data_IF_392161706805
#
_entry.id   IF_392161706805
#
_cell.length_a   1.000
_cell.length_b   1.000
_cell.length_c   1.000
_cell.angle_alpha   90.00
_cell.angle_beta   90.00
_cell.angle_gamma   90.00
#
_symmetry.space_group_name_H-M   'P 1'
#
loop_
_entity.id
_entity.type
_entity.pdbx_description
1 polymer ?
#
# COMPACT_ATOMS: atom_id res chain seq x y z
N UNK A 1 48.49 -30.33 -19.57
CA UNK A 1 48.61 -28.98 -18.61
C UNK A 1 46.93 -28.92 -18.64
N UNK A 2 46.03 -28.89 -17.79
CA UNK A 2 44.55 -29.05 -17.03
C UNK A 2 44.09 -27.66 -17.50
N UNK A 3 43.36 -26.72 -17.93
CA UNK A 3 43.04 -25.76 -18.19
C UNK A 3 41.60 -25.60 -16.95
N UNK A 4 41.67 -24.56 -15.99
CA UNK A 4 40.35 -24.99 -15.05
C UNK A 4 40.02 -23.77 -15.49
N UNK A 5 38.67 -23.35 -16.53
CA UNK A 5 37.80 -22.34 -16.56
C UNK A 5 37.47 -21.94 -15.31
N UNK A 6 37.60 -20.80 -15.16
CA UNK A 6 36.62 -19.83 -13.60
C UNK A 6 35.85 -19.30 -13.80
N UNK A 7 34.38 -20.08 -13.80
CA UNK A 7 33.22 -19.25 -14.39
C UNK A 7 32.75 -18.12 -13.40
N UNK A 8 32.80 -16.98 -13.51
CA UNK A 8 32.54 -15.81 -13.39
C UNK A 8 31.09 -15.43 -13.32
N UNK A 9 30.29 -15.84 -12.23
CA UNK A 9 28.87 -15.68 -12.37
C UNK A 9 28.56 -14.14 -11.81
N UNK A 10 28.12 -13.33 -12.89
CA UNK A 10 27.77 -11.86 -13.06
C UNK A 10 26.75 -11.56 -12.77
N UNK A 11 26.40 -12.28 -11.23
CA UNK A 11 24.60 -11.57 -10.47
C UNK A 11 24.31 -10.04 -10.92
N UNK A 12 23.88 -9.93 -11.89
CA UNK A 12 22.88 -8.48 -12.27
C UNK A 12 22.14 -8.37 -11.26
N UNK A 13 22.39 -8.26 -10.22
CA UNK A 13 21.12 -7.46 -9.30
C UNK A 13 20.36 -6.59 -10.24
N UNK A 14 18.75 -6.71 -10.76
CA UNK A 14 17.84 -6.39 -11.15
C UNK A 14 17.17 -5.19 -9.93
N UNK A 15 17.81 -4.00 -10.01
CA UNK A 15 17.10 -2.98 -8.65
C UNK A 15 16.12 -2.78 -9.45
N UNK A 16 14.60 -3.40 -9.62
CA UNK A 16 13.57 -2.92 -9.46
C UNK A 16 13.29 -1.47 -9.47
N UNK A 17 13.07 -0.69 -9.91
CA UNK A 17 12.86 0.67 -9.41
C UNK A 17 11.36 0.46 -9.45
N UNK A 18 10.25 1.14 -8.29
CA UNK A 18 8.87 1.19 -8.07
C UNK A 18 8.95 2.17 -8.71
N UNK A 19 7.80 2.57 -10.22
CA UNK A 19 7.59 3.36 -10.53
C UNK A 19 6.96 4.92 -9.71
N UNK A 20 7.18 5.68 -9.56
CA UNK A 20 6.94 6.94 -9.06
C UNK A 20 5.64 7.49 -9.68
N UNK A 21 4.28 6.94 -8.82
CA UNK A 21 3.06 7.03 -9.17
C UNK A 21 2.55 8.17 -8.51
N UNK A 22 2.09 9.01 -10.07
CA UNK A 22 1.62 10.87 -9.19
C UNK A 22 0.46 10.28 -8.80
N UNK A 23 -0.45 11.19 -8.11
CA UNK A 23 -1.60 11.04 -7.42
C UNK A 23 -1.58 12.46 -7.80
N UNK A 24 -3.05 12.76 -8.53
CA UNK A 24 -3.98 13.96 -8.29
C UNK A 24 -4.71 14.28 -6.57
N UNK A 25 -4.24 15.07 -6.05
CA UNK A 25 -4.86 15.67 -4.93
C UNK A 25 -5.48 16.85 -5.43
N UNK A 26 -6.84 16.57 -4.79
CA UNK A 26 -7.79 17.85 -5.30
C UNK A 26 -7.92 18.86 -4.16
N UNK A 27 -7.46 18.88 -2.81
CA UNK A 27 -7.29 20.10 -2.23
C UNK A 27 -6.92 21.44 -2.50
N UNK A 28 -6.67 22.72 -1.80
CA UNK A 28 -6.26 23.74 -2.08
C UNK A 28 -4.36 23.79 -1.80
N UNK A 29 -4.06 22.81 -2.67
CA UNK A 29 -2.77 22.72 -2.71
C UNK A 29 -1.97 22.51 -4.36
N UNK A 30 -2.72 23.50 -4.60
CA UNK A 30 -2.59 23.88 -6.52
C UNK A 30 -0.88 23.96 -7.08
N UNK A 31 -0.29 24.24 -6.21
CA UNK A 31 1.60 24.23 -5.91
C UNK A 31 1.79 23.11 -6.25
N UNK A 32 1.60 22.13 -5.55
CA UNK A 32 2.43 20.98 -4.99
C UNK A 32 2.05 19.72 -5.88
N UNK A 33 2.97 18.90 -5.94
CA UNK A 33 2.82 17.43 -6.62
C UNK A 33 2.97 16.46 -5.75
N UNK A 34 2.22 15.58 -5.63
CA UNK A 34 1.64 14.17 -4.88
C UNK A 34 2.26 13.16 -5.57
N UNK A 35 3.31 11.95 -4.86
CA UNK A 35 3.19 10.66 -5.06
C UNK A 35 3.86 9.43 -4.56
N UNK A 36 3.46 8.28 -4.67
CA UNK A 36 3.31 7.10 -3.97
C UNK A 36 5.00 6.89 -4.65
N UNK A 37 5.71 7.00 -3.71
CA UNK A 37 7.43 6.74 -3.66
C UNK A 37 7.83 5.59 -3.69
N UNK A 38 6.57 4.97 -2.48
CA UNK A 38 7.33 3.59 -2.65
C UNK A 38 5.49 2.97 -1.42
N UNK A 39 5.23 1.94 -2.22
CA UNK A 39 4.46 0.71 -0.77
C UNK A 39 5.18 -0.83 -0.54
N UNK A 40 4.94 -0.96 0.59
CA UNK A 40 5.09 -2.54 0.47
C UNK A 40 3.41 -3.09 1.75
N UNK A 41 3.45 -4.43 1.50
CA UNK A 41 2.59 -4.89 2.22
C UNK A 41 2.55 -5.46 3.42
N UNK A 42 1.88 -5.56 4.60
CA UNK A 42 2.06 -5.78 5.93
C UNK A 42 0.74 -6.17 6.46
N UNK A 43 0.93 -7.42 6.74
CA UNK A 43 -0.70 -8.40 7.16
C UNK A 43 -1.41 -7.96 6.23
N UNK A 44 -2.56 -7.41 6.75
CA UNK A 44 -4.18 -6.78 6.21
C UNK A 44 -3.68 -5.49 5.29
N UNK A 45 -2.52 -4.49 5.48
CA UNK A 45 -2.46 -3.20 5.30
C UNK A 45 -1.77 -2.92 4.44
N UNK A 46 -1.75 -1.67 3.88
CA UNK A 46 -0.63 -1.25 2.68
C UNK A 46 0.10 -0.38 3.33
N UNK A 47 1.48 -0.58 3.76
CA UNK A 47 2.00 0.68 4.39
C UNK A 47 2.36 1.40 2.84
N UNK A 48 2.47 2.70 2.30
CA UNK A 48 2.21 3.51 1.62
C UNK A 48 3.06 4.81 1.83
N UNK A 49 4.25 4.88 1.38
CA UNK A 49 5.01 6.36 1.05
C UNK A 49 4.36 7.51 0.24
N UNK A 50 3.73 8.63 0.62
CA UNK A 50 3.77 9.62 0.00
C UNK A 50 4.86 10.62 -0.22
N UNK A 51 5.14 11.39 -1.06
CA UNK A 51 5.63 12.09 -1.36
C UNK A 51 4.79 13.06 -1.49
N UNK A 52 5.11 14.71 -1.08
CA UNK A 52 4.26 15.94 -1.50
C UNK A 52 5.52 17.35 -1.81
N UNK A 53 6.26 17.55 -2.70
CA UNK A 53 6.59 18.14 -3.27
C UNK A 53 6.32 19.75 -3.78
N UNK A 54 6.16 20.57 -2.92
CA UNK A 54 5.56 22.18 -3.62
C UNK A 54 6.83 23.27 -3.70
N UNK A 55 6.38 24.25 -3.57
CA UNK A 55 7.47 25.40 -4.02
C UNK A 55 8.44 25.49 -2.96
N UNK A 56 7.93 25.47 -1.52
CA UNK A 56 8.20 25.96 -0.58
C UNK A 56 9.27 24.50 0.03
N UNK A 57 9.00 23.23 0.06
CA UNK A 57 9.25 22.02 0.90
C UNK A 57 8.79 21.01 0.47
N UNK A 58 9.49 19.96 0.36
CA UNK A 58 9.35 18.51 -0.53
C UNK A 58 9.11 17.86 1.32
N UNK A 59 7.77 17.05 1.79
CA UNK A 59 8.09 16.39 2.65
C UNK A 59 7.41 14.77 2.48
N UNK A 60 7.73 14.00 3.63
CA UNK A 60 6.97 12.69 3.11
C UNK A 60 6.02 12.13 4.83
N UNK A 61 4.99 11.69 3.89
CA UNK A 61 4.08 10.74 5.23
C UNK A 61 3.76 9.43 4.93
N UNK A 62 3.45 8.30 5.58
CA UNK A 62 3.54 7.31 5.90
C UNK A 62 2.21 6.45 6.25
N UNK A 63 0.96 5.99 5.20
CA UNK A 63 0.08 5.86 5.60
C UNK A 63 -0.28 3.94 5.26
N UNK A 64 -0.64 3.48 6.95
CA UNK A 64 -1.18 1.83 6.88
C UNK A 64 -2.80 2.07 6.27
N UNK A 65 -2.82 1.50 5.02
CA UNK A 65 -4.48 1.58 4.64
C UNK A 65 -4.90 0.22 4.37
N UNK A 66 -6.25 -0.13 5.48
CA UNK A 66 -6.86 -0.89 5.46
C UNK A 66 -8.01 -0.86 4.41
N UNK A 67 -7.68 -1.59 3.03
CA UNK A 67 -8.70 -1.81 1.94
C UNK A 67 -9.91 -1.97 1.89
N UNK A 68 -9.90 -3.60 3.21
CA UNK A 68 -10.70 -3.89 3.08
C UNK A 68 -11.71 -3.28 3.99
N UNK A 69 -11.36 -2.56 4.98
CA UNK A 69 -12.48 -2.01 6.06
C UNK A 69 -12.60 -0.87 5.47
N UNK A 70 -11.42 -0.10 4.76
CA UNK A 70 -11.45 1.71 4.21
C UNK A 70 -11.06 2.64 5.08
N UNK A 71 -10.24 2.03 6.17
CA UNK A 71 -9.83 2.43 7.50
C UNK A 71 -8.24 3.12 6.56
N UNK A 72 -7.88 4.45 7.36
CA UNK A 72 -6.12 4.28 7.09
C UNK A 72 -5.29 4.42 9.22
N UNK A 73 -4.27 4.70 9.04
CA UNK A 73 -3.67 5.29 9.62
C UNK A 73 -2.28 5.85 9.51
N UNK A 74 -2.52 7.10 10.20
CA UNK A 74 -1.49 7.87 9.68
C UNK A 74 -0.20 8.22 10.50
N UNK A 75 0.71 8.82 9.61
CA UNK A 75 2.31 8.82 10.38
C UNK A 75 2.33 10.16 10.10
N UNK A 76 2.88 10.72 11.17
CA UNK A 76 3.51 12.23 10.85
C UNK A 76 4.11 12.91 9.34
N UNK A 77 4.39 14.10 9.37
CA UNK A 77 4.92 14.44 7.98
C UNK A 77 6.50 14.73 7.84
N UNK A 78 7.16 14.30 7.47
CA UNK A 78 8.73 14.65 7.83
C UNK A 78 9.32 14.93 6.08
N UNK A 79 10.55 16.03 6.28
CA UNK A 79 11.21 16.38 5.63
C UNK A 79 12.62 15.52 5.18
N UNK A 80 12.42 14.27 5.26
CA UNK A 80 13.44 13.53 4.62
C UNK A 80 12.70 11.75 5.26
N UNK A 81 13.08 10.83 4.30
CA UNK A 81 12.82 9.51 4.29
C UNK A 81 13.13 8.37 5.86
N UNK A 82 14.33 8.89 6.19
CA UNK A 82 14.97 8.23 6.67
C UNK A 82 14.55 9.26 8.71
N UNK A 83 14.20 10.45 8.53
CA UNK A 83 13.28 10.44 9.73
C UNK A 83 11.87 9.71 9.75
N UNK A 84 11.50 9.73 8.08
CA UNK A 84 10.09 8.88 7.99
C UNK A 84 9.82 7.55 8.97
N UNK A 85 11.33 6.97 8.57
CA UNK A 85 11.45 5.22 8.71
C UNK A 85 11.58 4.73 10.61
N UNK A 86 11.94 5.55 10.85
CA UNK A 86 11.87 5.71 12.33
C UNK A 86 10.72 6.06 13.22
N UNK A 87 9.77 6.86 12.67
CA UNK A 87 8.51 7.41 13.09
C UNK A 87 7.63 6.08 13.27
N UNK A 88 6.75 6.17 13.69
CA UNK A 88 5.62 5.68 14.49
C UNK A 88 4.41 5.97 13.77
N UNK A 89 3.43 5.37 13.34
CA UNK A 89 2.01 5.36 13.35
C UNK A 89 1.26 5.76 14.59
N UNK A 90 0.18 6.38 14.46
CA UNK A 90 -0.34 7.04 15.38
C UNK A 90 -1.30 6.17 15.96
N UNK A 91 -1.86 6.21 17.22
CA UNK A 91 -2.05 4.92 17.72
C UNK A 91 -3.76 4.68 17.28
N UNK A 92 -4.22 5.99 16.75
CA UNK A 92 -5.54 5.84 16.31
C UNK A 92 -5.64 5.23 15.01
N UNK A 93 -7.07 4.80 14.40
CA UNK A 93 -7.11 4.15 13.33
C UNK A 93 -8.53 5.19 12.57
N UNK A 94 -8.50 5.63 11.91
CA UNK A 94 -9.63 6.76 10.85
C UNK A 94 -10.15 6.11 9.74
N UNK A 95 -11.11 6.38 9.30
CA UNK A 95 -12.08 6.05 8.56
C UNK A 95 -11.87 7.02 7.38
N UNK A 96 -11.35 6.40 5.97
CA UNK A 96 -10.68 7.23 4.87
C UNK A 96 -11.67 8.38 4.57
N UNK A 97 -11.43 9.31 5.08
CA UNK A 97 -12.29 11.23 4.26
C UNK A 97 -12.28 10.57 2.68
N UNK A 98 -13.40 11.21 2.25
CA UNK A 98 -13.27 11.01 0.36
C UNK A 98 -12.32 12.66 0.09
N UNK A 99 -12.06 12.32 -0.41
CA UNK A 99 -11.13 13.49 -1.05
C UNK A 99 -9.82 13.79 -0.35
N UNK A 100 -9.38 13.02 0.66
CA UNK A 100 -8.45 13.03 1.55
C UNK A 100 -7.34 12.57 0.56
N UNK A 101 -5.78 12.44 1.13
CA UNK A 101 -4.46 11.95 0.46
C UNK A 101 -4.76 10.09 0.47
N UNK A 102 -5.51 9.73 1.90
CA UNK A 102 -5.62 8.89 1.95
C UNK A 102 -6.55 8.17 0.92
N UNK A 103 -7.63 8.94 0.26
CA UNK A 103 -8.82 8.14 -0.19
C UNK A 103 -7.85 8.48 -1.88
N UNK A 104 -7.28 9.27 -2.19
CA UNK A 104 -6.29 9.15 -3.80
C UNK A 104 -5.49 8.09 -3.64
N UNK A 105 -4.65 8.01 -3.05
CA UNK A 105 -4.02 7.01 -2.40
C UNK A 105 -4.53 5.48 -2.76
N UNK A 106 -5.98 5.14 -2.06
CA UNK A 106 -6.59 3.91 -2.07
C UNK A 106 -6.92 4.00 -3.09
N UNK A 107 -7.51 5.23 -3.99
CA UNK A 107 -8.10 4.85 -5.20
C UNK A 107 -7.11 4.09 -6.21
N UNK A 108 -5.73 4.46 -6.38
CA UNK A 108 -4.89 3.90 -6.92
C UNK A 108 -4.38 2.72 -5.98
N UNK A 109 -3.94 2.56 -5.13
CA UNK A 109 -3.63 0.82 -4.55
C UNK A 109 -4.50 -0.05 -4.26
N UNK A 110 -5.46 0.06 -4.02
CA UNK A 110 -6.69 -0.82 -3.47
C UNK A 110 -7.59 -1.36 -4.77
N UNK A 111 -6.79 -1.41 -6.23
CA UNK A 111 -7.40 -1.06 -7.63
C UNK A 111 -7.18 -3.08 -7.51
N UNK A 112 -7.54 -4.07 -7.10
CA UNK A 112 -7.04 -5.33 -7.08
C UNK A 112 -7.80 -6.26 -5.65
N UNK A 113 -7.66 -5.59 -4.80
CA UNK A 113 -8.15 -6.21 -3.11
C UNK A 113 -9.56 -6.39 -3.08
N UNK A 114 -10.60 -6.80 -4.35
CA UNK A 114 -11.74 -7.08 -4.06
C UNK A 114 -11.85 -8.07 -3.36
N UNK A 115 -12.53 -8.61 -2.43
CA UNK A 115 -13.03 -9.03 -1.86
C UNK A 115 -12.71 -10.58 -1.69
N UNK A 116 -12.12 -11.00 -0.38
CA UNK A 116 -12.11 -12.34 0.51
C UNK A 116 -12.47 -12.02 1.86
N UNK A 117 -13.82 -11.30 2.04
CA UNK A 117 -14.35 -11.36 3.07
C UNK A 117 -16.17 -11.25 2.86
N UNK A 118 -16.42 -12.46 2.31
CA UNK A 118 -17.78 -12.26 2.35
C UNK A 118 -18.29 -13.78 1.25
N UNK A 119 -17.09 -15.25 1.76
CA UNK A 119 -18.27 -16.55 2.36
C UNK A 119 -17.92 -16.81 3.45
N UNK A 120 -18.79 -16.53 4.34
CA UNK A 120 -19.51 -17.18 5.65
C UNK A 120 -19.74 -18.86 5.00
N UNK A 121 -18.84 -19.81 5.70
CA UNK A 121 -18.94 -21.30 5.53
C UNK A 121 -20.62 -21.85 5.67
N UNK A 122 -21.23 -21.99 4.64
CA UNK A 122 -22.38 -23.05 4.51
C UNK A 122 -21.50 -24.33 4.42
N UNK A 123 -21.52 -24.89 5.75
CA UNK A 123 -21.18 -26.16 5.99
C UNK A 123 -22.28 -27.39 5.58
N UNK A 124 -22.08 -27.69 4.54
CA UNK A 124 -23.03 -28.84 3.93
C UNK A 124 -23.60 -30.05 4.44
N UNK A 125 -24.64 -29.95 5.21
CA UNK A 125 -25.75 -30.81 5.40
C UNK A 125 -25.72 -31.53 5.10
N UNK A 126 -25.30 -32.70 4.46
CA UNK A 126 -25.63 -33.90 3.81
C UNK A 126 -27.45 -34.70 4.34
N UNK A 127 -27.83 -34.92 2.59
CA UNK A 127 -28.90 -35.78 2.21
C UNK A 127 -29.03 -36.60 3.08
N UNK A 128 -30.46 -37.03 3.22
CA UNK A 128 -31.39 -37.81 3.27
C UNK A 128 -32.81 -38.02 2.83
N UNK A 129 -32.89 -38.67 1.48
CA UNK A 129 -34.10 -39.55 0.89
C UNK A 129 -35.04 -40.49 2.39
N UNK A 130 -36.05 -40.44 1.39
CA UNK A 130 -37.30 -41.38 1.74
C UNK A 130 -38.20 -40.61 2.91
N UNK A 131 -39.61 -40.93 2.72
CA UNK A 131 -40.79 -41.49 1.59
C UNK A 131 -41.99 -40.98 1.61
N UNK A 132 -42.50 -41.44 0.24
CA UNK A 132 -43.90 -41.15 0.34
C UNK A 132 -45.02 -41.34 1.14
N UNK A 133 -46.37 -40.44 1.28
CA UNK A 133 -47.80 -40.74 1.40
C UNK A 133 -48.29 -39.92 0.10
#
# INVERSE_FOLDING_TARGET
MKTVMSLVVLSVACYATADVQKIQYAYDDSKAEYSIVSFTESGSTLQVTVQRAGPYFTNYTKLALDCANHNVRHMGMYNSLERLEKAQFDPMQERIVAGSIADEVRKVLCRGTSMTASQADEVPAKVKADDKI
#
